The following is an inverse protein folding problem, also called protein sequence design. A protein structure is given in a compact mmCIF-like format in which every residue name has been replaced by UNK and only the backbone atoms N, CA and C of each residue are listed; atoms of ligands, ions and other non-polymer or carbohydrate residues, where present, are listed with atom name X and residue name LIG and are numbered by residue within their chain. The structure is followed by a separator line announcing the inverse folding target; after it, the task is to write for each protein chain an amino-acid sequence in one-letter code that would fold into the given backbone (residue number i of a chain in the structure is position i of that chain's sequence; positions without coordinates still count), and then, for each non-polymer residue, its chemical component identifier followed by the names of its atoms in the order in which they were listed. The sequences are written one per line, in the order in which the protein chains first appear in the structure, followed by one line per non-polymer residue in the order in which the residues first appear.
data_IF_234536469489
#
_entry.id   IF_234536469489
#
_cell.length_a   1.000
_cell.length_b   1.000
_cell.length_c   1.000
_cell.angle_alpha   90.00
_cell.angle_beta   90.00
_cell.angle_gamma   90.00
#
_symmetry.space_group_name_H-M   'P 1'
#
loop_
_entity.id
_entity.type
_entity.pdbx_description
1 polymer ?
#
# COMPACT_ATOMS: atom_id res chain seq x y z
N UNK A 1 64.03 20.48 3.98
CA UNK A 1 63.16 19.82 4.50
C UNK A 1 61.30 19.64 4.35
N UNK A 2 60.68 18.98 3.45
CA UNK A 2 59.78 19.04 2.75
C UNK A 2 58.76 18.18 3.57
N UNK A 3 57.87 18.66 4.27
CA UNK A 3 57.07 17.64 4.46
C UNK A 3 55.58 17.40 3.64
N UNK A 4 55.63 16.21 2.70
CA UNK A 4 54.81 15.62 1.97
C UNK A 4 53.39 15.39 2.61
N UNK A 5 52.01 16.14 2.31
CA UNK A 5 50.82 15.65 3.17
C UNK A 5 49.78 15.25 1.79
N UNK A 6 50.07 14.00 2.40
CA UNK A 6 49.19 13.03 1.38
C UNK A 6 47.84 13.38 1.58
N UNK A 7 46.56 13.50 0.86
CA UNK A 7 45.42 13.62 1.10
C UNK A 7 44.73 12.81 0.49
N UNK A 8 44.64 11.96 1.35
CA UNK A 8 43.75 10.48 0.80
C UNK A 8 42.03 10.72 0.70
N UNK A 9 42.02 11.30 -0.53
CA UNK A 9 40.35 11.49 -1.04
C UNK A 9 39.88 10.05 -0.92
N UNK A 10 38.61 10.11 -0.10
CA UNK A 10 37.92 8.65 -0.16
C UNK A 10 36.95 8.86 -1.08
N UNK A 11 36.61 8.13 -2.07
CA UNK A 11 35.81 8.08 -3.11
C UNK A 11 34.54 7.16 -1.93
N UNK A 12 33.77 7.67 -1.75
CA UNK A 12 32.38 6.97 -1.10
C UNK A 12 32.02 6.66 -2.61
N UNK A 13 32.24 5.17 -2.98
CA UNK A 13 31.25 4.62 -3.75
C UNK A 13 29.63 4.53 -3.08
N UNK A 14 28.71 5.23 -4.17
CA UNK A 14 27.62 5.15 -3.73
C UNK A 14 26.72 4.14 -4.91
N UNK A 15 26.98 3.01 -3.85
CA UNK A 15 26.34 1.92 -4.47
C UNK A 15 24.81 1.79 -5.14
N UNK A 16 24.48 1.64 -6.12
CA UNK A 16 23.31 1.84 -6.76
C UNK A 16 22.10 0.94 -6.47
N UNK A 17 21.11 1.21 -5.60
CA UNK A 17 19.95 0.13 -5.30
C UNK A 17 19.26 -0.79 -6.26
N UNK A 18 20.06 -1.47 -5.98
CA UNK A 18 19.56 -2.46 -7.60
C UNK A 18 18.37 -3.15 -7.36
N UNK A 19 17.81 -2.46 -8.81
CA UNK A 19 16.16 -2.70 -8.93
C UNK A 19 16.34 -4.23 -9.47
N UNK A 20 15.38 -5.23 -9.25
CA UNK A 20 15.65 -6.38 -9.36
C UNK A 20 14.13 -7.68 -8.70
N UNK A 21 14.65 -9.04 -9.45
CA UNK A 21 13.58 -9.45 -8.57
C UNK A 21 13.54 -10.10 -7.28
N UNK A 22 12.92 -9.74 -6.43
CA UNK A 22 12.52 -10.02 -5.24
C UNK A 22 11.93 -11.44 -5.08
N UNK A 23 12.92 -12.01 -4.23
CA UNK A 23 12.32 -13.31 -3.68
C UNK A 23 11.12 -13.32 -2.99
N UNK A 24 10.69 -14.05 -2.81
CA UNK A 24 9.18 -14.50 -1.72
C UNK A 24 9.56 -13.57 -0.16
N UNK A 25 10.35 -13.87 0.06
CA UNK A 25 10.63 -13.41 1.70
C UNK A 25 11.14 -12.26 1.55
N UNK A 26 11.50 -11.37 0.62
CA UNK A 26 12.11 -10.34 0.36
C UNK A 26 10.60 -9.35 0.14
N UNK A 27 9.60 -9.70 -0.89
CA UNK A 27 8.35 -9.24 -1.27
C UNK A 27 7.63 -9.46 0.07
N UNK A 28 8.03 -10.10 0.99
CA UNK A 28 6.96 -10.86 2.18
C UNK A 28 7.41 -9.32 3.33
N UNK A 29 8.37 -9.26 3.51
CA UNK A 29 9.08 -7.90 4.62
C UNK A 29 8.42 -6.71 3.93
N UNK A 30 8.90 -6.76 2.26
CA UNK A 30 8.32 -5.44 1.30
C UNK A 30 7.01 -4.84 2.22
N UNK A 31 6.49 -5.64 1.84
CA UNK A 31 4.66 -5.30 1.86
C UNK A 31 3.97 -5.44 2.55
N UNK A 32 4.04 -6.61 3.79
CA UNK A 32 3.23 -6.83 4.25
C UNK A 32 3.34 -5.89 5.33
N UNK A 33 2.23 -5.24 6.53
CA UNK A 33 1.73 -4.42 7.24
C UNK A 33 1.66 -3.10 7.04
N UNK A 34 1.94 -2.67 5.49
CA UNK A 34 1.77 -1.45 4.85
C UNK A 34 1.14 -0.92 3.61
N UNK A 35 0.58 -0.24 3.50
CA UNK A 35 -0.44 0.29 2.32
C UNK A 35 0.20 0.76 1.30
N UNK A 36 -0.05 0.45 -0.03
CA UNK A 36 -0.03 0.79 -1.81
C UNK A 36 -0.77 1.34 -2.19
N UNK A 37 -0.90 2.50 -3.12
CA UNK A 37 -1.14 2.80 -4.36
C UNK A 37 -0.85 2.09 -5.59
N UNK A 38 -1.47 1.24 -6.24
CA UNK A 38 -1.42 0.68 -7.26
C UNK A 38 -2.13 1.47 -8.66
N UNK A 39 -1.25 1.30 -9.70
CA UNK A 39 -1.65 1.66 -11.36
C UNK A 39 -1.51 0.07 -12.01
N UNK A 40 -2.61 -0.48 -12.66
CA UNK A 40 -2.13 -1.54 -13.86
C UNK A 40 -2.13 -1.26 -15.39
N UNK A 41 -1.13 -1.71 -15.93
CA UNK A 41 -1.21 -1.83 -17.46
C UNK A 41 -2.29 -1.04 -18.34
N UNK A 42 -3.32 -1.97 -17.63
CA UNK A 42 -4.98 -1.65 -18.09
C UNK A 42 -5.45 -0.41 -17.88
N UNK A 43 -4.81 0.62 -16.75
CA UNK A 43 -5.36 1.46 -16.08
C UNK A 43 -6.28 0.89 -14.96
N UNK A 44 -6.36 -0.06 -14.48
CA UNK A 44 -6.82 -0.22 -13.55
C UNK A 44 -6.18 0.20 -11.77
N UNK A 45 -6.54 0.86 -10.93
CA UNK A 45 -5.77 1.62 -10.02
C UNK A 45 -6.72 1.23 -8.72
N UNK A 46 -5.71 1.45 -7.45
CA UNK A 46 -6.31 1.56 -6.05
C UNK A 46 -5.47 1.78 -4.78
N UNK A 47 -6.27 1.15 -4.29
CA UNK A 47 -4.99 0.95 -2.96
C UNK A 47 -5.28 -0.45 -2.43
N UNK A 48 -4.13 -0.68 -1.30
CA UNK A 48 -4.13 -1.95 -1.03
C UNK A 48 -3.00 -2.08 0.30
N UNK A 49 -3.84 -2.77 1.64
CA UNK A 49 -3.35 -3.55 2.50
C UNK A 49 -3.01 -4.93 2.74
N UNK A 50 -1.65 -5.82 2.72
CA UNK A 50 -1.35 -6.82 2.74
C UNK A 50 -1.32 -7.19 4.72
N UNK A 51 -1.97 -8.00 4.95
CA UNK A 51 -1.71 -8.48 6.44
C UNK A 51 -0.81 -9.55 6.41
N UNK A 52 0.19 -9.78 8.00
CA UNK A 52 0.54 -11.18 7.65
C UNK A 52 -0.14 -12.64 7.61
N UNK A 53 -0.90 -12.56 7.47
CA UNK A 53 -1.62 -13.86 7.21
C UNK A 53 -2.54 -13.53 6.02
N UNK A 54 -1.98 -12.90 5.60
CA UNK A 54 -1.92 -12.96 3.85
C UNK A 54 -3.44 -12.22 3.07
N UNK A 55 -4.47 -11.92 4.21
CA UNK A 55 -5.42 -11.49 4.16
C UNK A 55 -5.33 -10.01 3.53
N UNK A 56 -6.38 -9.37 3.00
CA UNK A 56 -5.96 -7.87 1.63
C UNK A 56 -6.92 -7.17 1.82
N UNK A 57 -7.14 -6.15 1.97
CA UNK A 57 -8.30 -4.87 2.50
C UNK A 57 -7.57 -3.81 1.50
N UNK A 58 -8.35 -3.14 0.88
CA UNK A 58 -7.65 -2.20 -0.74
C UNK A 58 -9.64 -2.06 -1.12
N UNK A 59 -9.21 -1.13 -2.24
CA UNK A 59 -9.99 -0.36 -3.29
C UNK A 59 -9.64 -0.67 -4.38
N UNK A 60 -10.43 -0.85 -5.48
CA UNK A 60 -10.32 -1.05 -7.02
C UNK A 60 -10.93 0.02 -8.11
N UNK A 61 -10.21 0.75 -8.74
CA UNK A 61 -11.45 1.53 -9.82
C UNK A 61 -10.80 1.04 -10.96
N UNK A 62 -11.27 0.39 -12.08
CA UNK A 62 -11.31 -0.02 -13.20
C UNK A 62 -11.22 1.06 -14.34
N UNK A 63 -10.09 0.67 -15.03
CA UNK A 63 -9.74 1.66 -15.80
C UNK A 63 -10.04 2.99 -15.88
N UNK A 64 -9.36 3.45 -14.69
CA UNK A 64 -9.63 4.94 -14.23
C UNK A 64 -10.08 5.96 -13.80
N UNK A 65 -11.83 5.02 -14.19
CA UNK A 65 -13.01 6.04 -14.45
C UNK A 65 -14.17 5.25 -13.91
N UNK A 66 -13.84 4.24 -13.73
CA UNK A 66 -15.04 3.19 -13.04
C UNK A 66 -15.55 3.73 -11.47
N UNK A 67 -16.41 3.17 -11.21
CA UNK A 67 -16.85 3.15 -9.46
C UNK A 67 -16.13 2.29 -8.75
N UNK A 68 -15.28 3.07 -7.60
CA UNK A 68 -13.97 2.77 -6.83
C UNK A 68 -15.38 1.72 -5.84
N UNK A 69 -14.63 0.49 -6.04
CA UNK A 69 -15.28 -0.93 -4.94
C UNK A 69 -14.33 -1.24 -3.95
N UNK A 70 -14.73 -1.46 -2.76
CA UNK A 70 -13.66 -1.75 -1.66
C UNK A 70 -13.73 -3.76 -1.78
N UNK A 71 -12.76 -4.04 -1.61
CA UNK A 71 -12.52 -5.60 -1.31
C UNK A 71 -11.85 -6.19 -0.19
N UNK A 72 -12.57 -7.06 0.37
CA UNK A 72 -11.55 -8.01 1.11
C UNK A 72 -11.46 -9.63 0.58
N UNK A 73 -10.25 -9.38 1.17
CA UNK A 73 -9.74 -11.34 0.53
C UNK A 73 -9.14 -11.87 2.04
N UNK A 74 -9.69 -12.34 1.87
CA UNK A 74 -9.65 -13.33 3.33
C UNK A 74 -8.27 -13.90 3.70
N UNK A 75 -7.68 -14.13 5.24
CA UNK A 75 -6.65 -14.72 5.07
C UNK A 75 -6.42 -15.74 4.25
N UNK A 76 -4.92 -16.25 3.96
CA UNK A 76 -4.55 -17.13 3.09
C UNK A 76 -4.58 -17.09 1.47
N UNK A 77 -5.37 -15.51 1.71
CA UNK A 77 -5.34 -15.00 -0.04
C UNK A 77 -4.25 -15.24 -0.90
N UNK A 78 -3.06 -14.58 -0.14
CA UNK A 78 -1.89 -14.30 -0.32
C UNK A 78 -0.73 -15.70 -0.34
N UNK A 79 -0.37 -16.25 -0.33
CA UNK A 79 0.67 -18.03 0.21
C UNK A 79 2.18 -17.81 -0.81
N UNK A 80 3.20 -17.63 -0.32
CA UNK A 80 4.41 -18.03 -0.82
C UNK A 80 4.33 -19.52 -1.59
N UNK A 81 4.85 -20.01 -2.58
CA UNK A 81 4.96 -20.90 -3.09
C UNK A 81 6.37 -21.31 -3.48
N UNK A 82 7.20 -21.88 -2.62
CA UNK A 82 8.57 -21.82 -3.22
C UNK A 82 9.03 -20.38 -3.17
N UNK A 83 9.48 -19.57 -4.45
CA UNK A 83 10.66 -18.65 -4.70
C UNK A 83 9.17 -17.71 -5.06
N UNK A 84 7.74 -17.81 -5.32
CA UNK A 84 7.19 -17.01 -5.85
C UNK A 84 5.85 -16.33 -4.70
N UNK A 85 5.34 -15.41 -4.91
CA UNK A 85 3.64 -15.14 -4.27
C UNK A 85 2.73 -15.43 -4.95
N UNK A 86 1.54 -16.03 -4.68
CA UNK A 86 0.84 -16.72 -5.54
C UNK A 86 -0.84 -16.21 -4.47
N UNK A 87 -1.63 -16.38 -5.76
CA UNK A 87 -3.17 -16.09 -4.66
C UNK A 87 -4.24 -17.02 -4.87
N UNK A 88 -4.78 -17.77 -4.15
CA UNK A 88 -5.73 -18.57 -4.11
C UNK A 88 -7.20 -17.47 -4.15
N UNK A 89 -8.12 -17.57 -4.97
CA UNK A 89 -9.08 -16.33 -5.10
C UNK A 89 -9.79 -17.56 -5.32
N UNK A 90 -11.20 -17.28 -4.44
CA UNK A 90 -12.38 -18.27 -4.21
C UNK A 90 -12.90 -18.28 -5.82
N UNK A 91 -13.59 -19.33 -6.42
CA UNK A 91 -13.85 -19.51 -7.87
C UNK A 91 -13.36 -19.13 -9.27
N UNK A 92 -11.91 -19.22 -9.07
CA UNK A 92 -10.60 -19.03 -9.95
C UNK A 92 -10.79 -20.61 -10.20
N UNK A 93 -10.27 -21.29 -10.93
CA UNK A 93 -9.81 -23.04 -11.38
C UNK A 93 -8.30 -22.86 -10.76
N UNK A 94 -7.70 -21.56 -10.93
CA UNK A 94 -5.94 -21.69 -10.80
C UNK A 94 -5.60 -21.12 -10.17
N UNK A 95 -4.38 -21.01 -9.40
CA UNK A 95 -3.89 -19.95 -8.77
C UNK A 95 -2.52 -19.23 -9.18
N UNK A 96 -3.04 -17.92 -9.75
CA UNK A 96 -2.29 -17.02 -10.57
C UNK A 96 -0.85 -16.94 -9.41
N UNK A 97 0.08 -17.01 -9.99
CA UNK A 97 1.86 -16.73 -9.29
C UNK A 97 2.17 -15.27 -9.91
N UNK A 98 2.63 -14.24 -9.21
CA UNK A 98 3.40 -13.18 -9.70
C UNK A 98 4.94 -13.11 -9.28
N UNK A 99 5.60 -12.37 -10.28
CA UNK A 99 6.97 -11.88 -10.53
C UNK A 99 6.91 -11.02 -9.54
N UNK A 100 7.64 -10.40 -8.44
CA UNK A 100 7.74 -9.24 -8.08
C UNK A 100 9.59 -8.80 -8.03
N UNK A 101 9.59 -7.39 -8.62
CA UNK A 101 10.54 -6.10 -9.11
C UNK A 101 10.80 -5.59 -8.14
N UNK A 102 11.92 -5.38 -7.56
CA UNK A 102 11.70 -4.02 -6.62
C UNK A 102 12.03 -2.57 -7.64
N UNK A 103 11.37 -2.08 -7.81
CA UNK A 103 12.20 -0.77 -8.38
C UNK A 103 12.73 0.13 -8.01
N UNK A 104 12.07 0.32 -6.20
CA UNK A 104 12.93 1.42 -5.37
C UNK A 104 13.04 0.75 -4.20
N UNK A 105 13.10 1.64 -3.14
CA UNK A 105 12.43 1.37 -1.61
C UNK A 105 11.54 1.52 -0.73
N UNK A 106 10.79 2.09 -2.08
CA UNK A 106 8.89 2.40 -1.63
C UNK A 106 8.07 1.42 -2.77
N UNK A 107 8.41 1.17 -4.43
CA UNK A 107 7.93 0.27 -5.40
C UNK A 107 8.01 -0.18 -5.59
N UNK A 108 7.65 -1.43 -6.02
CA UNK A 108 7.79 -2.75 -6.34
C UNK A 108 6.90 -2.70 -7.92
N UNK A 109 7.16 -3.35 -8.70
CA UNK A 109 6.14 -4.07 -9.83
C UNK A 109 5.95 -5.43 -9.87
N UNK A 110 4.45 -5.68 -9.90
CA UNK A 110 4.28 -7.17 -9.74
C UNK A 110 3.38 -7.79 -11.34
N UNK A 111 3.85 -8.45 -11.95
CA UNK A 111 3.31 -8.92 -12.69
C UNK A 111 2.89 -10.53 -13.03
N UNK A 112 2.04 -10.95 -13.41
CA UNK A 112 1.35 -12.41 -13.79
C UNK A 112 2.61 -13.43 -14.20
N UNK A 113 3.02 -14.37 -13.59
CA UNK A 113 4.05 -15.64 -14.06
C UNK A 113 3.80 -15.66 -15.87
N UNK A 114 4.57 -15.62 -16.82
CA UNK A 114 4.62 -15.60 -17.94
C UNK A 114 3.74 -14.74 -18.97
N UNK A 115 3.47 -13.83 -17.89
CA UNK A 115 2.57 -12.63 -18.75
C UNK A 115 3.13 -11.44 -18.16
N UNK A 116 4.38 -11.20 -18.57
CA UNK A 116 4.67 -9.78 -17.99
C UNK A 116 4.68 -8.38 -18.63
N UNK A 117 3.68 -8.48 -19.83
CA UNK A 117 3.25 -7.20 -20.13
C UNK A 117 1.81 -7.04 -19.23
N UNK A 118 1.24 -7.95 -18.32
CA UNK A 118 0.21 -8.26 -17.58
C UNK A 118 0.52 -7.69 -15.98
N UNK A 119 0.90 -6.20 -15.60
CA UNK A 119 1.87 -5.29 -14.40
C UNK A 119 1.02 -4.66 -13.99
N UNK A 120 1.22 -4.39 -12.72
CA UNK A 120 0.99 -2.89 -11.41
C UNK A 120 2.22 -2.81 -11.47
N UNK A 121 2.30 -1.45 -11.17
CA UNK A 121 3.23 -1.02 -10.22
C UNK A 121 2.31 -0.72 -8.73
N UNK A 122 3.27 -0.81 -7.57
CA UNK A 122 2.92 -0.59 -6.30
C UNK A 122 3.89 0.46 -5.91
N UNK A 123 3.33 2.16 -5.41
CA UNK A 123 4.28 2.62 -4.22
C UNK A 123 3.46 2.81 -3.12
N UNK A 124 4.32 2.56 -2.10
CA UNK A 124 3.91 3.24 -0.59
C UNK A 124 3.44 4.25 -0.50
N UNK A 125 2.41 3.99 -0.19
CA UNK A 125 1.27 5.23 1.37
C UNK A 125 2.19 5.32 2.43
N UNK A 126 2.41 6.86 2.08
CA UNK A 126 2.78 7.27 3.60
C UNK A 126 1.70 7.87 4.20
N UNK A 127 1.37 7.32 5.20
CA UNK A 127 -0.21 8.48 5.94
C UNK A 127 0.46 9.08 6.09
N UNK A 128 0.07 10.60 5.95
CA UNK A 128 0.75 11.92 6.42
C UNK A 128 0.19 11.75 7.51
N UNK A 129 0.00 11.75 8.98
CA UNK A 129 -0.02 11.77 10.02
C UNK A 129 -0.62 13.59 9.79
N UNK A 130 -2.13 13.68 8.96
CA UNK A 130 -3.04 14.88 9.58
C UNK A 130 -2.94 14.97 10.82
N UNK A 131 -2.38 16.75 11.51
CA UNK A 131 -2.45 16.80 12.68
C UNK A 131 -3.82 17.00 12.89
N UNK A 132 -4.65 16.08 13.84
CA UNK A 132 -6.29 16.28 13.93
C UNK A 132 -5.93 17.99 14.95
N UNK A 133 -6.51 18.46 14.07
CA UNK A 133 -7.22 20.07 14.28
C UNK A 133 -8.16 19.26 15.60
N UNK A 134 -8.36 19.36 16.34
CA UNK A 134 -9.20 19.30 17.58
C UNK A 134 -9.99 20.18 17.39
N UNK A 135 -11.35 20.07 16.71
CA UNK A 135 -12.22 20.88 16.59
C UNK A 135 -12.91 20.61 18.04
N UNK A 136 -12.69 22.02 18.83
CA UNK A 136 -13.23 21.92 19.90
C UNK A 136 -14.74 22.68 19.14
N UNK A 137 -15.57 21.43 19.50
CA UNK A 137 -16.82 21.84 18.87
C UNK A 137 -17.08 22.87 20.25
N UNK A 138 -17.41 24.12 20.56
CA UNK A 138 -18.13 24.54 21.75
C UNK A 138 -19.28 24.24 21.33
N UNK A 139 -20.25 23.33 22.45
CA UNK A 139 -21.33 23.06 22.96
C UNK A 139 -21.97 23.95 23.60
N UNK A 140 -22.31 24.45 22.59
CA UNK A 140 -23.57 25.54 23.00
C UNK A 140 -24.71 25.00 23.94
N UNK A 141 -24.67 25.54 25.51
CA UNK A 141 -25.61 24.91 26.03
C UNK A 141 -27.07 25.23 25.46
N UNK A 142 -27.94 24.20 24.93
CA UNK A 142 -29.23 24.62 24.68
C UNK A 142 -30.32 25.08 26.10
N UNK A 143 -30.15 26.45 26.24
CA UNK A 143 -31.09 26.87 27.11
C UNK A 143 -32.21 26.33 27.19
N UNK A 144 -33.03 25.50 27.72
CA UNK A 144 -34.07 25.51 27.92
C UNK A 144 -35.07 26.19 28.17
N UNK A 145 -36.06 26.65 27.52
CA UNK A 145 -37.15 27.36 27.99
C UNK A 145 -37.90 27.13 28.58
N UNK A 146 -38.11 27.10 29.87
CA UNK A 146 -39.59 26.53 30.61
C UNK A 146 -41.02 27.15 29.61
N UNK A 147 -41.51 26.01 29.19
CA UNK A 147 -42.97 26.17 28.96
C UNK A 147 -44.13 26.48 29.85
N UNK A 148 -44.46 28.18 30.03
CA UNK A 148 -45.69 28.33 30.86
C UNK A 148 -46.69 27.44 30.27
N UNK A 149 -47.56 26.94 31.36
CA UNK A 149 -48.64 26.73 30.92
C UNK A 149 -49.32 28.10 31.08
N UNK A 150 -50.13 28.07 30.47
CA UNK A 150 -51.48 29.35 30.51
C UNK A 150 -53.08 28.08 30.77
N UNK A 151 -53.06 28.29 31.55
CA UNK A 151 -54.57 27.48 32.82
C UNK A 151 -55.30 28.85 31.85
N UNK A 152 -56.67 28.35 31.13
CA UNK A 152 -57.37 29.05 31.53
C UNK A 152 -59.38 28.76 30.62
N UNK A 153 -60.27 28.68 31.28
CA UNK A 153 -61.30 28.53 30.92
C UNK A 153 -62.14 27.63 29.44
#
# INVERSE_FOLDING_TARGET
MLRAVAVIVGLLAAVPALAGEMSADEARRFVVGKSFHYDCFEGTRGEGRVSSDGSVVGSIQFQGSGQVRYAHLPPGTLQVKGQSVCASLHGLPFQPCFNLEKVDNETFRGSIYGLGFASCQFTRHHAHAHPHVAHHSKENPLALRPSLTADNE
#
